data_IF_351176053045
#
_entry.id   IF_351176053045
#
_cell.length_a   1.000
_cell.length_b   1.000
_cell.length_c   1.000
_cell.angle_alpha   90.00
_cell.angle_beta   90.00
_cell.angle_gamma   90.00
#
_symmetry.space_group_name_H-M   'P 1'
#
loop_
_entity.id
_entity.type
_entity.pdbx_description
1 polymer ?
#
# COMPACT_ATOMS: atom_id res chain seq x y z
N UNK A 1 -23.34 0.06 16.72
CA UNK A 1 -23.75 -1.85 15.48
C UNK A 1 -22.05 -2.04 15.03
N UNK A 2 -21.47 -2.00 16.79
CA UNK A 2 -20.14 -2.47 16.33
C UNK A 2 -19.83 -3.91 15.52
N UNK A 3 -19.68 -4.13 14.34
CA UNK A 3 -19.59 -5.06 13.70
C UNK A 3 -18.38 -5.41 13.88
N UNK A 4 -17.72 -6.30 14.29
CA UNK A 4 -16.39 -6.64 14.95
C UNK A 4 -16.14 -6.91 13.83
N UNK A 5 -15.29 -6.44 13.14
CA UNK A 5 -14.89 -6.41 11.67
C UNK A 5 -13.39 -7.45 11.87
N UNK A 6 -13.31 -8.29 11.51
CA UNK A 6 -12.10 -9.03 11.36
C UNK A 6 -11.10 -8.07 10.32
N UNK A 7 -10.42 -7.62 10.78
CA UNK A 7 -9.23 -6.42 10.23
C UNK A 7 -8.28 -7.64 9.21
N UNK A 8 -8.40 -7.69 7.97
CA UNK A 8 -7.21 -8.54 7.31
C UNK A 8 -6.09 -8.24 7.66
N UNK A 9 -5.22 -9.39 7.60
CA UNK A 9 -3.52 -10.15 8.01
C UNK A 9 -3.10 -9.38 6.80
N UNK A 10 -1.64 -8.58 7.14
CA UNK A 10 -0.77 -8.14 5.98
C UNK A 10 -0.16 -9.57 5.62
N UNK A 11 -0.20 -9.64 4.31
CA UNK A 11 0.83 -10.32 4.09
C UNK A 11 2.82 -10.31 3.95
N UNK A 12 3.07 -11.98 4.58
CA UNK A 12 4.22 -12.19 5.24
C UNK A 12 5.17 -11.32 4.72
N UNK A 13 5.46 -9.98 3.86
CA UNK A 13 6.43 -9.51 3.37
C UNK A 13 6.11 -7.78 3.44
N UNK A 14 5.04 -7.97 4.54
CA UNK A 14 4.22 -6.40 4.48
C UNK A 14 4.50 -6.46 6.51
N UNK A 15 3.97 -7.96 6.60
CA UNK A 15 4.20 -8.03 8.23
C UNK A 15 5.59 -7.75 8.50
N UNK A 16 6.31 -8.46 7.81
CA UNK A 16 7.97 -8.77 8.26
C UNK A 16 8.58 -7.13 8.13
N UNK A 17 7.89 -6.37 7.08
CA UNK A 17 8.42 -4.97 7.37
C UNK A 17 8.34 -4.05 8.25
N UNK A 18 6.69 -4.21 8.62
CA UNK A 18 6.23 -3.47 9.62
C UNK A 18 7.11 -3.50 11.11
N UNK A 19 7.22 -4.95 11.53
CA UNK A 19 8.18 -5.73 12.03
C UNK A 19 9.49 -5.49 12.57
N UNK A 20 10.51 -5.28 11.37
CA UNK A 20 11.85 -4.92 11.42
C UNK A 20 12.01 -3.54 11.39
N UNK A 21 10.95 -2.31 11.57
CA UNK A 21 10.91 -1.10 12.03
C UNK A 21 10.34 -0.88 13.27
N UNK A 22 10.00 -2.10 14.29
CA UNK A 22 9.56 -1.46 15.62
C UNK A 22 7.96 -1.54 14.99
N UNK A 23 7.03 -1.40 13.83
CA UNK A 23 6.47 -0.71 13.80
C UNK A 23 4.78 -2.23 14.01
N UNK A 24 3.89 -1.83 14.33
CA UNK A 24 2.44 -2.04 13.83
C UNK A 24 1.49 -1.82 13.04
N UNK A 25 0.87 -2.09 11.68
CA UNK A 25 -0.18 -1.72 11.22
C UNK A 25 -1.44 -1.08 11.81
N UNK A 26 -1.48 0.20 11.63
CA UNK A 26 -2.49 1.35 12.04
C UNK A 26 -4.08 0.39 11.89
N UNK A 27 -5.00 0.55 12.47
CA UNK A 27 -6.31 0.53 12.23
C UNK A 27 -6.41 0.47 10.90
N UNK A 28 -6.66 2.10 10.27
CA UNK A 28 -7.12 2.59 9.27
C UNK A 28 -6.39 2.38 7.95
N UNK A 29 -5.25 1.21 8.34
CA UNK A 29 -4.09 0.97 7.18
C UNK A 29 -5.45 -0.71 6.70
N UNK A 30 -5.28 -1.31 7.50
CA UNK A 30 -6.11 -2.37 7.51
C UNK A 30 -7.38 -2.10 7.30
N UNK A 31 -8.42 -1.13 7.50
CA UNK A 31 -9.43 -1.00 6.75
C UNK A 31 -9.66 -0.36 5.26
N UNK A 32 -8.23 0.32 5.04
CA UNK A 32 -8.06 0.29 3.74
C UNK A 32 -7.91 -0.35 2.93
N UNK A 33 -7.28 -1.72 3.57
CA UNK A 33 -6.97 -2.90 2.83
C UNK A 33 -8.56 -3.91 2.51
N UNK A 34 -9.32 -3.72 4.09
CA UNK A 34 -10.57 -4.26 4.06
C UNK A 34 -11.45 -3.72 2.30
N UNK A 35 -11.39 -2.43 2.98
CA UNK A 35 -12.44 -1.93 1.79
C UNK A 35 -12.04 -2.41 0.12
N UNK A 36 -10.39 -1.90 -0.28
CA UNK A 36 -10.39 -2.74 -1.22
C UNK A 36 -10.67 -3.80 -1.46
N UNK A 37 -10.29 -4.77 -0.60
CA UNK A 37 -10.54 -6.20 -0.66
C UNK A 37 -12.43 -6.31 -1.24
N UNK A 38 -12.78 -5.69 -0.94
CA UNK A 38 -14.75 -5.55 -1.37
C UNK A 38 -14.68 -5.04 -2.22
N UNK A 39 -13.83 -4.08 -3.03
CA UNK A 39 -14.07 -3.20 -4.24
C UNK A 39 -14.69 -1.76 -3.93
N UNK A 40 -14.65 -1.57 -2.61
CA UNK A 40 -15.17 -0.06 -2.14
C UNK A 40 -14.26 0.93 -2.28
N UNK A 41 -14.90 1.81 -2.42
CA UNK A 41 -14.20 3.30 -2.65
C UNK A 41 -13.90 3.82 -1.39
N UNK A 42 -12.93 4.21 -0.96
CA UNK A 42 -12.96 4.53 0.57
C UNK A 42 -11.82 6.29 0.72
N UNK A 43 -12.35 7.02 1.42
CA UNK A 43 -11.84 8.27 1.76
C UNK A 43 -10.70 7.62 3.36
N UNK A 44 -9.81 7.90 3.25
CA UNK A 44 -8.76 7.92 4.51
C UNK A 44 -8.39 9.35 4.94
N UNK A 45 -9.17 9.82 6.28
CA UNK A 45 -9.04 10.71 6.93
C UNK A 45 -8.08 10.00 8.32
N UNK A 46 -6.52 10.87 8.23
CA UNK A 46 -5.70 10.69 8.73
C UNK A 46 -5.01 12.11 9.06
N UNK A 47 -4.38 11.83 10.69
CA UNK A 47 -3.50 12.93 10.97
C UNK A 47 -2.01 13.49 9.89
N UNK A 48 -1.37 14.49 10.58
CA UNK A 48 -0.27 14.90 9.87
C UNK A 48 0.88 13.85 10.47
N UNK A 49 1.40 12.70 9.79
CA UNK A 49 2.46 11.69 10.49
C UNK A 49 1.68 10.14 10.86
N UNK A 50 0.30 10.37 10.18
CA UNK A 50 -0.39 9.26 10.87
C UNK A 50 -0.10 7.66 10.08
N UNK A 51 0.64 7.80 8.88
CA UNK A 51 0.96 6.69 8.12
C UNK A 51 -0.28 6.59 6.77
N UNK A 52 -0.51 8.02 6.55
CA UNK A 52 -1.87 8.43 5.65
C UNK A 52 -1.50 7.83 4.49
N UNK A 53 0.20 8.42 3.96
CA UNK A 53 0.55 8.14 2.57
C UNK A 53 0.67 5.91 2.66
N UNK A 54 1.39 5.47 3.15
CA UNK A 54 1.16 4.32 3.29
C UNK A 54 -0.06 3.76 3.22
N UNK A 55 -1.55 4.19 3.97
CA UNK A 55 -2.48 4.03 4.14
C UNK A 55 -3.12 3.90 2.87
N UNK A 56 -2.58 4.87 1.97
CA UNK A 56 -3.76 4.90 0.69
C UNK A 56 -3.23 4.51 -0.44
N UNK A 57 -1.64 3.54 0.19
CA UNK A 57 -0.90 3.12 -1.36
C UNK A 57 -1.16 0.95 -0.61
N UNK A 58 -1.13 0.97 0.75
CA UNK A 58 -1.21 -0.67 0.83
C UNK A 58 -1.83 -1.45 0.27
N UNK A 59 -3.09 -0.95 -0.18
CA UNK A 59 -4.34 -1.56 -0.99
C UNK A 59 -2.96 -2.04 -2.40
N UNK A 60 -2.96 -0.96 -3.04
CA UNK A 60 -2.24 -1.27 -4.18
C UNK A 60 -0.83 -2.19 -4.21
N UNK A 61 -0.54 -2.26 -3.17
CA UNK A 61 1.17 -2.71 -2.77
C UNK A 61 0.76 -4.04 -2.85
N UNK A 62 -0.03 -4.47 -1.92
CA UNK A 62 -0.85 -5.93 -1.65
C UNK A 62 -1.02 -6.89 -3.14
N UNK A 63 -1.65 -6.05 -3.37
CA UNK A 63 -3.09 -6.38 -4.98
C UNK A 63 -1.35 -6.74 -5.83
N UNK A 64 -0.79 -5.79 -6.07
CA UNK A 64 0.30 -5.63 -7.08
C UNK A 64 1.41 -7.18 -6.35
N UNK A 65 1.88 -7.16 -5.21
CA UNK A 65 2.52 -8.24 -5.00
C UNK A 65 1.86 -9.13 -5.20
N UNK A 66 0.65 -9.85 -4.78
CA UNK A 66 0.15 -11.16 -5.05
C UNK A 66 0.16 -11.50 -7.20
N UNK A 67 0.00 -10.37 -7.28
CA UNK A 67 -0.06 -10.66 -8.98
C UNK A 67 1.54 -10.64 -9.18
N UNK A 68 2.77 -10.07 -9.33
CA UNK A 68 3.76 -10.47 -8.75
C UNK A 68 4.26 -12.03 -8.76
N UNK A 69 3.56 -12.48 -7.76
CA UNK A 69 3.65 -13.56 -7.34
C UNK A 69 2.76 -14.92 -8.28
N UNK A 70 2.13 -14.92 -8.65
CA UNK A 70 1.20 -15.61 -9.79
C UNK A 70 1.75 -15.68 -11.39
N UNK A 71 2.06 -14.12 -11.68
CA UNK A 71 2.75 -13.95 -12.90
C UNK A 71 4.06 -14.55 -13.32
N UNK A 72 4.54 -14.48 -12.02
CA UNK A 72 6.31 -14.19 -12.20
C UNK A 72 6.59 -12.89 -12.14
N UNK A 73 8.08 -12.66 -12.46
CA UNK A 73 9.10 -11.87 -12.62
C UNK A 73 8.77 -11.16 -13.88
N UNK A 74 9.01 -12.07 -14.86
CA UNK A 74 8.78 -11.89 -16.62
C UNK A 74 7.67 -11.20 -16.95
N UNK A 75 6.60 -11.06 -16.07
CA UNK A 75 5.00 -10.46 -16.62
C UNK A 75 5.41 -9.04 -17.30
N UNK A 76 4.19 -8.69 -18.27
CA UNK A 76 4.65 -7.61 -18.71
C UNK A 76 4.35 -6.05 -17.51
N UNK A 77 4.95 -5.10 -17.94
CA UNK A 77 4.96 -4.44 -17.23
C UNK A 77 3.19 -2.95 -17.79
N UNK A 78 2.31 -3.20 -17.00
CA UNK A 78 1.09 -2.78 -17.08
C UNK A 78 0.68 -1.24 -15.98
N UNK A 79 -0.27 -0.54 -16.44
CA UNK A 79 -0.64 0.73 -14.98
C UNK A 79 -1.24 0.06 -14.38
N UNK A 80 -1.06 0.08 -13.01
CA UNK A 80 -1.88 -0.36 -12.43
C UNK A 80 -2.81 0.70 -11.13
N UNK A 81 -1.64 1.38 -10.56
CA UNK A 81 -2.23 2.63 -9.82
C UNK A 81 -1.82 3.58 -10.31
N UNK A 82 -2.92 4.95 -10.12
CA UNK A 82 -2.28 5.99 -10.84
C UNK A 82 -2.49 6.94 -9.57
N UNK A 83 -1.86 7.98 -9.00
CA UNK A 83 -1.68 8.84 -8.20
C UNK A 83 -1.90 10.21 -8.25
N UNK A 84 -2.82 10.90 -8.40
CA UNK A 84 -3.22 12.31 -8.53
C UNK A 84 -2.59 12.97 -7.22
N UNK A 85 -1.64 14.00 -7.83
CA UNK A 85 -1.73 15.35 -6.74
C UNK A 85 -1.83 17.00 -7.44
N UNK A 86 -2.03 17.76 -6.60
CA UNK A 86 -2.49 19.13 -6.53
C UNK A 86 -0.93 19.80 -7.20
N UNK A 87 0.20 19.16 -6.81
CA UNK A 87 1.57 19.63 -6.34
C UNK A 87 2.56 18.38 -7.56
N UNK A 88 3.40 19.31 -8.05
CA UNK A 88 4.14 18.31 -9.35
C UNK A 88 5.66 18.42 -7.90
N UNK A 89 5.78 18.77 -6.96
CA UNK A 89 6.78 18.43 -5.68
C UNK A 89 6.09 17.45 -4.80
N UNK A 90 5.26 17.51 -4.60
CA UNK A 90 4.33 16.36 -3.69
C UNK A 90 3.77 14.70 -4.60
N UNK A 91 3.92 14.80 -5.32
CA UNK A 91 4.45 13.75 -6.58
C UNK A 91 5.68 12.82 -6.28
N UNK A 92 6.68 13.88 -6.86
CA UNK A 92 7.93 13.49 -6.50
C UNK A 92 8.38 13.27 -5.16
N UNK A 93 8.04 13.47 -3.94
CA UNK A 93 8.19 13.35 -2.71
C UNK A 93 7.46 11.80 -2.61
N UNK A 94 5.79 11.99 -2.99
CA UNK A 94 5.04 10.36 -2.70
C UNK A 94 5.85 9.14 -3.59
N UNK A 95 6.49 9.66 -4.95
CA UNK A 95 6.94 8.34 -5.62
C UNK A 95 8.73 8.28 -4.70
N UNK A 96 8.74 8.97 -4.27
CA UNK A 96 10.55 8.83 -3.46
C UNK A 96 10.39 7.92 -2.25
N UNK A 97 8.94 8.06 -1.69
CA UNK A 97 8.69 7.71 -0.19
C UNK A 97 7.87 6.39 -0.35
N UNK A 98 7.55 6.10 -1.67
CA UNK A 98 7.18 4.75 -2.08
C UNK A 98 7.90 3.87 -2.42
N UNK A 99 8.91 4.21 -2.86
CA UNK A 99 10.64 3.57 -3.35
C UNK A 99 10.70 2.47 -2.55
N UNK A 100 10.66 3.28 -0.71
CA UNK A 100 11.41 2.77 0.00
C UNK A 100 10.97 1.30 0.42
N UNK A 101 9.64 1.77 0.62
CA UNK A 101 8.95 -0.03 1.08
C UNK A 101 9.26 -0.96 -0.45
N UNK A 102 8.77 -0.69 -1.63
CA UNK A 102 8.87 -1.60 -2.80
C UNK A 102 10.58 -1.93 -2.83
N UNK A 103 11.19 -1.08 -2.40
CA UNK A 103 12.91 -2.00 -3.11
C UNK A 103 13.23 -2.87 -1.27
N UNK A 104 12.95 -2.02 0.04
CA UNK A 104 13.20 -3.22 1.31
C UNK A 104 12.52 -4.61 1.36
N UNK A 105 10.94 -4.41 1.00
CA UNK A 105 10.38 -5.62 0.75
C UNK A 105 10.57 -6.39 -0.59
N UNK A 106 11.41 -6.12 -1.57
CA UNK A 106 11.60 -6.28 -3.08
C UNK A 106 10.33 -7.05 -3.35
N UNK A 107 9.42 -6.16 -3.80
CA UNK A 107 8.32 -5.98 -4.30
C UNK A 107 8.11 -6.18 -5.79
N UNK A 108 9.28 -5.97 -6.91
CA UNK A 108 9.70 -6.01 -7.93
C UNK A 108 8.56 -5.33 -8.98
N UNK A 109 8.38 -4.04 -8.12
CA UNK A 109 7.35 -2.77 -8.56
C UNK A 109 8.00 -1.35 -9.62
N UNK A 110 7.54 -1.38 -10.40
CA UNK A 110 8.34 -0.03 -11.08
C UNK A 110 7.17 1.19 -11.23
N UNK A 111 7.97 2.33 -10.38
CA UNK A 111 7.19 3.49 -10.42
C UNK A 111 7.80 4.65 -10.65
N UNK A 112 6.70 5.04 -11.76
CA UNK A 112 6.97 6.38 -12.30
C UNK A 112 6.56 7.79 -11.93
N UNK A 113 6.88 8.44 -12.53
CA UNK A 113 6.22 10.25 -12.36
C UNK A 113 6.45 10.94 -13.29
#
# INVERSE_FOLDING_TARGET
>A
MDDGAHLPTLPDPFQRWFEARGWQPRAHQLEMLDAAEKGEDALLIAPTGGGKTLGGFLPSLVELHARVQQEGKDRPHRLHTLYLSPLKALSVDVARNLMIPVEEMNLGLRIET
#
